data_IF_318807594323
#
_entry.id   IF_318807594323
#
_cell.length_a   1.000
_cell.length_b   1.000
_cell.length_c   1.000
_cell.angle_alpha   90.00
_cell.angle_beta   90.00
_cell.angle_gamma   90.00
#
_symmetry.space_group_name_H-M   'P 1'
#
loop_
_entity.id
_entity.type
_entity.pdbx_description
1 polymer ?
#
# COMPACT_ATOMS: atom_id res chain seq x y z
N UNK A 1 23.66 -4.73 -16.57
CA UNK A 1 23.00 -4.36 -15.38
C UNK A 1 22.50 -2.95 -16.52
N UNK A 2 21.29 -2.88 -17.62
CA UNK A 2 20.93 -2.19 -18.26
C UNK A 2 21.38 -0.85 -18.96
N UNK A 3 23.30 -0.83 -19.13
CA UNK A 3 24.19 -0.44 -19.78
C UNK A 3 24.83 0.84 -19.02
N UNK A 4 24.82 0.39 -17.50
CA UNK A 4 25.42 1.20 -16.87
C UNK A 4 26.81 0.25 -16.55
N UNK A 5 27.87 1.51 -16.21
CA UNK A 5 28.87 0.74 -16.26
C UNK A 5 29.46 0.80 -14.11
N UNK A 6 29.97 -0.35 -14.03
CA UNK A 6 30.18 -0.05 -12.74
C UNK A 6 31.73 -1.01 -12.17
N UNK A 7 31.87 -1.33 -11.06
CA UNK A 7 33.39 -1.89 -10.64
C UNK A 7 32.87 -3.36 -10.31
N UNK A 8 33.23 -4.48 -10.55
CA UNK A 8 33.38 -6.07 -9.65
C UNK A 8 34.35 -6.51 -10.83
N UNK A 9 35.39 -7.38 -9.49
CA UNK A 9 35.97 -8.29 -10.29
C UNK A 9 35.32 -9.47 -10.52
N UNK A 10 34.52 -9.62 -9.95
CA UNK A 10 33.78 -10.99 -9.33
C UNK A 10 32.15 -11.29 -10.25
N UNK A 11 32.14 -12.10 -11.44
CA UNK A 11 31.74 -12.61 -12.31
C UNK A 11 30.38 -13.07 -11.31
N UNK A 12 30.38 -13.49 -9.68
CA UNK A 12 29.15 -14.16 -9.28
C UNK A 12 28.82 -12.80 -8.67
N UNK A 13 29.00 -11.56 -8.35
CA UNK A 13 28.77 -10.84 -7.64
C UNK A 13 28.13 -9.22 -9.12
N UNK A 14 28.33 -9.86 -10.01
CA UNK A 14 27.79 -9.05 -11.07
C UNK A 14 26.40 -9.85 -11.72
N UNK A 15 26.81 -11.50 -11.66
CA UNK A 15 25.57 -12.02 -11.50
C UNK A 15 24.22 -12.26 -10.46
N UNK A 16 24.74 -12.03 -9.68
CA UNK A 16 24.38 -11.47 -8.22
C UNK A 16 23.61 -10.17 -7.79
N UNK A 17 23.87 -9.42 -8.76
CA UNK A 17 23.45 -7.94 -9.08
C UNK A 17 22.49 -7.34 -9.90
N UNK A 18 22.51 -8.55 -11.31
CA UNK A 18 21.52 -8.67 -12.06
C UNK A 18 20.61 -9.09 -11.55
N UNK A 19 20.26 -10.25 -10.28
CA UNK A 19 19.59 -11.25 -10.09
C UNK A 19 18.35 -9.89 -9.34
N UNK A 20 18.98 -9.23 -8.35
CA UNK A 20 18.83 -8.40 -7.02
C UNK A 20 17.89 -7.15 -8.03
N UNK A 21 18.51 -6.92 -9.02
CA UNK A 21 17.46 -5.87 -10.06
C UNK A 21 16.40 -6.66 -10.72
N UNK A 22 16.56 -7.69 -10.97
CA UNK A 22 15.45 -8.26 -12.18
C UNK A 22 14.19 -8.59 -10.91
N UNK A 23 14.60 -9.29 -9.56
CA UNK A 23 13.79 -9.37 -8.51
C UNK A 23 12.81 -8.42 -7.99
N UNK A 24 13.82 -6.79 -7.95
CA UNK A 24 13.44 -5.65 -7.10
C UNK A 24 12.29 -5.32 -8.45
N UNK A 25 12.60 -5.31 -9.92
CA UNK A 25 11.68 -4.75 -10.74
C UNK A 25 10.63 -5.60 -10.85
N UNK A 26 10.36 -6.78 -10.50
CA UNK A 26 9.15 -8.04 -10.35
C UNK A 26 8.98 -7.95 -9.13
N UNK A 27 8.70 -7.52 -8.08
CA UNK A 27 8.75 -7.50 -6.80
C UNK A 27 9.23 -8.85 -6.42
N UNK A 28 10.23 -9.91 -6.86
CA UNK A 28 10.30 -11.00 -6.46
C UNK A 28 10.87 -11.53 -5.46
N UNK A 29 10.57 -12.45 -4.63
CA UNK A 29 11.23 -12.75 -3.09
C UNK A 29 12.30 -12.82 -2.89
N UNK A 30 13.13 -13.36 -4.15
CA UNK A 30 14.51 -13.54 -3.95
C UNK A 30 15.69 -12.26 -3.46
N UNK A 31 14.85 -11.05 -3.90
CA UNK A 31 15.88 -9.82 -3.46
C UNK A 31 16.74 -9.59 -2.64
N UNK A 32 16.12 -10.43 -1.06
CA UNK A 32 17.36 -10.24 0.02
C UNK A 32 18.57 -10.79 -0.38
N UNK A 33 18.31 -12.21 -0.87
CA UNK A 33 19.17 -13.45 -1.05
C UNK A 33 20.48 -12.56 -1.81
N UNK A 34 19.87 -12.19 -2.97
CA UNK A 34 20.69 -11.95 -3.88
C UNK A 34 21.47 -10.45 -3.60
N UNK A 35 20.78 -9.96 -3.49
CA UNK A 35 21.76 -8.31 -2.57
C UNK A 35 22.87 -8.80 -1.50
N UNK A 36 22.40 -9.95 -0.77
CA UNK A 36 23.37 -10.09 0.33
C UNK A 36 24.47 -10.67 -0.38
N UNK A 37 24.34 -12.05 -1.34
CA UNK A 37 25.03 -12.21 -2.05
C UNK A 37 25.97 -11.45 -2.89
N UNK A 38 25.65 -10.96 -3.86
CA UNK A 38 26.53 -10.08 -4.33
C UNK A 38 27.46 -9.19 -3.39
N UNK A 39 26.99 -8.86 -2.64
CA UNK A 39 27.88 -7.84 -1.50
C UNK A 39 29.38 -9.04 -0.82
N UNK A 40 28.22 -10.91 -1.07
CA UNK A 40 29.35 -11.60 -0.07
C UNK A 40 30.80 -11.42 -1.38
N UNK A 41 30.10 -11.88 -2.39
CA UNK A 41 31.06 -12.28 -3.60
C UNK A 41 32.11 -10.98 -3.88
N UNK A 42 31.96 -9.91 -3.25
CA UNK A 42 33.06 -8.71 -3.65
C UNK A 42 32.79 -7.73 -2.88
N UNK A 43 33.04 -7.89 -1.59
CA UNK A 43 33.48 -6.79 -0.61
C UNK A 43 33.81 -5.29 -0.71
N UNK A 44 34.97 -5.19 -1.96
CA UNK A 44 34.80 -4.08 -2.76
C UNK A 44 34.04 -4.17 -3.55
N UNK A 45 33.17 -4.38 -3.95
CA UNK A 45 32.30 -3.63 -5.00
C UNK A 45 31.28 -2.70 -4.13
N UNK A 46 31.56 -1.01 -4.67
CA UNK A 46 30.70 -0.09 -3.73
C UNK A 46 29.28 -0.68 -4.26
N UNK A 47 28.45 -0.62 -5.53
CA UNK A 47 27.02 -0.64 -5.51
C UNK A 47 26.81 -1.69 -4.98
N UNK A 48 27.32 -3.20 -4.70
CA UNK A 48 26.57 -4.07 -4.06
C UNK A 48 26.22 -4.10 -2.47
N UNK A 49 27.56 -3.60 -1.76
CA UNK A 49 27.71 -3.16 -0.79
C UNK A 49 26.65 -2.28 -0.24
N UNK A 50 26.20 -0.73 -1.26
CA UNK A 50 25.65 0.16 -0.83
C UNK A 50 23.84 -0.64 -0.90
N UNK A 51 23.52 -1.35 -2.04
CA UNK A 51 22.46 -1.69 -1.97
C UNK A 51 21.89 -2.63 -0.93
N UNK A 52 23.12 -3.69 -0.40
CA UNK A 52 22.99 -4.50 0.82
C UNK A 52 22.38 -2.93 2.25
N UNK A 53 23.40 -2.45 1.84
CA UNK A 53 23.04 -1.35 3.18
C UNK A 53 21.87 -0.90 3.23
N UNK A 54 21.24 -0.34 1.81
CA UNK A 54 20.05 -0.04 1.83
C UNK A 54 18.58 -1.45 2.42
N UNK A 55 19.19 -2.60 1.83
CA UNK A 55 18.50 -3.26 1.72
C UNK A 55 17.87 -3.56 3.35
N UNK A 56 19.01 -4.05 4.18
CA UNK A 56 18.93 -4.43 5.14
C UNK A 56 18.31 -3.50 6.48
N UNK A 57 18.65 -2.04 6.20
CA UNK A 57 18.89 -0.57 7.13
C UNK A 57 17.28 -0.80 7.86
N UNK A 58 16.35 -1.45 7.60
CA UNK A 58 15.08 -1.05 7.96
C UNK A 58 14.72 -2.18 9.46
N UNK A 59 15.89 -3.55 9.59
CA UNK A 59 15.90 -4.52 10.45
C UNK A 59 17.30 -4.38 11.14
N UNK A 60 18.41 -4.19 10.21
CA UNK A 60 19.59 -4.34 10.75
C UNK A 60 20.36 -3.04 10.63
N UNK A 61 20.16 -1.84 11.37
CA UNK A 61 20.83 -0.44 11.36
C UNK A 61 22.22 -0.99 11.88
N UNK A 62 23.02 -1.65 12.32
CA UNK A 62 24.82 -2.10 12.65
C UNK A 62 25.01 -2.62 11.47
N UNK A 63 24.23 -3.08 10.60
CA UNK A 63 24.80 -4.34 9.13
C UNK A 63 24.47 -3.33 8.04
N UNK A 64 23.46 -2.44 7.84
CA UNK A 64 23.81 -1.29 7.12
C UNK A 64 24.64 -0.19 7.42
N UNK A 65 25.37 0.27 8.59
CA UNK A 65 26.43 1.05 8.78
C UNK A 65 27.37 0.39 8.21
N UNK A 66 27.72 -0.94 8.17
CA UNK A 66 28.86 -1.84 7.93
C UNK A 66 28.93 -1.93 6.71
N UNK A 67 27.75 -2.17 5.57
CA UNK A 67 27.76 -1.78 4.36
C UNK A 67 28.08 -0.37 3.80
N UNK A 68 27.19 0.58 4.17
CA UNK A 68 27.50 1.83 3.97
C UNK A 68 29.07 2.35 4.08
N UNK A 69 29.89 2.03 5.37
CA UNK A 69 31.12 2.42 5.26
C UNK A 69 31.56 1.43 4.16
N UNK A 70 31.48 0.24 4.13
CA UNK A 70 32.33 -0.64 2.70
C UNK A 70 32.50 -0.16 1.87
N UNK A 71 31.02 0.74 1.05
CA UNK A 71 30.43 1.38 -0.07
C UNK A 71 31.11 2.41 0.02
N UNK A 72 31.84 3.21 1.33
CA UNK A 72 32.26 4.79 1.31
C UNK A 72 33.77 4.56 0.99
N UNK A 73 34.16 3.64 1.99
CA UNK A 73 36.05 3.29 1.68
C UNK A 73 36.08 2.67 -0.27
N UNK A 74 35.12 1.96 -1.24
CA UNK A 74 35.73 2.02 -2.12
C UNK A 74 35.20 3.29 -3.26
N UNK A 75 34.68 4.28 -2.74
CA UNK A 75 34.59 5.70 -3.41
C UNK A 75 35.44 5.94 -4.39
N UNK A 76 36.79 6.03 -4.54
CA UNK A 76 37.90 6.38 -4.81
C UNK A 76 38.06 5.73 -6.11
N UNK A 77 37.73 4.32 -6.60
CA UNK A 77 37.93 3.93 -7.32
C UNK A 77 36.45 3.47 -8.12
N UNK A 78 35.53 3.85 -7.58
CA UNK A 78 34.20 3.63 -7.87
C UNK A 78 34.19 5.03 -9.34
N UNK A 79 33.09 4.82 -10.29
CA UNK A 79 32.32 4.93 -11.56
C UNK A 79 31.75 6.31 -11.11
N UNK A 80 31.65 6.87 -12.16
CA UNK A 80 30.10 8.05 -12.12
C UNK A 80 29.00 7.67 -11.64
N UNK A 81 28.64 6.51 -12.26
CA UNK A 81 27.28 6.27 -11.78
C UNK A 81 27.45 5.47 -10.17
N UNK A 82 28.53 4.55 -9.17
CA UNK A 82 28.40 4.49 -8.39
C UNK A 82 28.31 5.68 -7.53
N UNK A 83 28.76 6.70 -7.56
CA UNK A 83 29.00 7.75 -7.04
C UNK A 83 27.83 8.48 -7.15
N UNK A 84 26.99 8.21 -7.88
CA UNK A 84 25.12 9.32 -7.96
C UNK A 84 24.49 8.22 -7.37
N UNK A 85 24.46 7.09 -7.35
CA UNK A 85 24.00 5.64 -6.86
C UNK A 85 24.14 6.13 -4.98
N UNK A 86 25.26 6.31 -5.02
CA UNK A 86 25.89 6.55 -3.40
C UNK A 86 24.97 7.95 -2.64
N UNK A 87 25.73 8.77 -3.46
CA UNK A 87 25.01 10.28 -2.70
C UNK A 87 23.13 10.04 -3.09
N UNK A 88 22.48 9.03 -3.85
CA UNK A 88 21.27 9.32 -3.52
C UNK A 88 20.85 8.64 -2.54
N UNK A 89 21.46 6.93 -1.87
CA UNK A 89 21.40 5.88 -1.16
C UNK A 89 21.63 6.18 0.28
N UNK A 90 22.70 6.95 0.09
CA UNK A 90 23.65 7.82 1.72
C UNK A 90 22.01 8.42 2.28
N UNK A 91 21.31 8.83 2.03
CA UNK A 91 20.42 9.88 2.36
C UNK A 91 19.12 9.21 2.55
N UNK A 92 19.39 7.51 2.45
CA UNK A 92 18.44 6.57 3.39
C UNK A 92 18.71 5.85 4.09
N UNK A 93 19.88 5.51 4.32
CA UNK A 93 20.75 4.80 5.42
C UNK A 93 21.39 5.71 6.36
N UNK A 94 21.34 5.19 7.88
CA UNK A 94 21.99 5.77 8.69
C UNK A 94 21.02 6.59 9.60
N UNK A 95 21.47 7.39 10.70
CA UNK A 95 20.63 8.09 11.75
C UNK A 95 20.19 9.23 11.02
N UNK A 96 20.33 10.15 10.10
CA UNK A 96 20.45 11.20 9.00
C UNK A 96 19.78 11.07 7.95
N UNK A 97 18.27 10.19 8.14
CA UNK A 97 17.94 9.83 6.77
C UNK A 97 16.69 10.99 6.60
N UNK A 98 17.23 11.39 5.47
CA UNK A 98 15.92 12.41 4.56
C UNK A 98 15.61 12.02 3.36
N UNK A 99 13.76 11.61 3.30
CA UNK A 99 13.55 11.39 2.36
C UNK A 99 13.26 12.57 1.22
N UNK A 100 13.23 13.49 1.17
CA UNK A 100 13.57 15.24 0.18
C UNK A 100 14.68 15.29 -0.21
N UNK A 101 15.38 15.18 0.74
CA UNK A 101 17.03 14.71 0.12
C UNK A 101 17.23 13.81 -0.99
N UNK A 102 16.77 12.38 -0.49
CA UNK A 102 16.98 11.29 -1.09
C UNK A 102 15.97 11.64 -2.55
N UNK A 103 14.42 12.33 -2.54
CA UNK A 103 14.37 12.42 -3.60
C UNK A 103 14.71 13.51 -4.73
N UNK A 104 15.42 14.24 -4.23
CA UNK A 104 16.09 15.14 -5.09
C UNK A 104 17.41 14.52 -5.16
N UNK A 105 17.97 13.41 -5.00
CA UNK A 105 19.37 13.32 -5.27
C UNK A 105 19.12 12.26 -6.41
N UNK A 106 18.16 11.54 -6.39
CA UNK A 106 17.24 10.62 -7.37
C UNK A 106 17.12 11.06 -8.78
N UNK A 107 16.76 12.48 -8.41
CA UNK A 107 16.05 13.15 -9.99
C UNK A 107 17.14 13.77 -10.44
N UNK A 108 18.17 14.11 -9.82
CA UNK A 108 19.77 14.71 -10.41
C UNK A 108 20.49 12.84 -10.69
N UNK A 109 20.43 12.06 -10.29
CA UNK A 109 20.88 10.69 -10.75
C UNK A 109 20.25 10.67 -12.07
N UNK A 110 18.94 10.20 -12.06
CA UNK A 110 18.28 10.18 -13.21
C UNK A 110 18.70 10.55 -14.44
N UNK A 111 19.01 12.38 -14.44
CA UNK A 111 19.36 13.09 -15.22
C UNK A 111 20.37 12.66 -15.82
N UNK A 112 21.30 12.69 -15.02
CA UNK A 112 22.87 11.84 -16.00
C UNK A 112 22.90 10.22 -16.02
N UNK A 113 22.12 9.61 -15.48
CA UNK A 113 21.75 8.10 -15.70
C UNK A 113 20.51 7.79 -16.25
N UNK A 114 19.70 8.32 -17.21
CA UNK A 114 18.33 8.08 -17.27
C UNK A 114 17.88 6.24 -17.73
N UNK A 115 18.92 5.82 -17.74
CA UNK A 115 18.48 4.48 -17.87
C UNK A 115 17.98 3.65 -16.42
N UNK A 116 18.85 4.00 -15.75
CA UNK A 116 18.49 3.10 -14.50
C UNK A 116 17.34 3.32 -13.80
N UNK A 117 16.66 2.34 -14.70
CA UNK A 117 15.46 1.98 -13.61
C UNK A 117 14.68 1.73 -11.94
N UNK A 118 16.22 0.94 -11.59
CA UNK A 118 15.96 0.50 -10.09
C UNK A 118 15.82 2.01 -9.49
N UNK A 119 16.85 3.05 -9.98
CA UNK A 119 16.64 4.49 -9.08
C UNK A 119 15.28 4.49 -9.37
N UNK A 120 14.85 4.50 -10.63
CA UNK A 120 13.65 5.23 -10.67
C UNK A 120 12.53 4.70 -10.47
N UNK A 121 12.59 3.60 -9.88
CA UNK A 121 11.43 2.32 -8.90
C UNK A 121 11.55 3.19 -7.37
N UNK A 122 12.99 3.57 -7.28
CA UNK A 122 13.00 3.50 -6.01
C UNK A 122 12.43 5.16 -5.19
N UNK A 123 12.99 5.95 -6.47
CA UNK A 123 12.14 7.48 -6.37
C UNK A 123 10.51 7.54 -5.89
N UNK A 124 9.75 6.56 -7.25
CA UNK A 124 8.57 6.59 -7.38
C UNK A 124 8.51 6.14 -5.59
N UNK A 125 8.65 4.90 -5.45
CA UNK A 125 8.40 4.46 -3.88
C UNK A 125 8.35 5.26 -2.77
N UNK A 126 9.61 6.38 -2.69
CA UNK A 126 9.47 7.47 -1.97
C UNK A 126 8.67 8.56 -2.02
N UNK A 127 8.41 8.63 -2.98
CA UNK A 127 7.41 10.00 -3.64
C UNK A 127 5.89 9.16 -2.76
N UNK A 128 5.91 8.05 -3.21
CA UNK A 128 4.43 7.26 -2.75
C UNK A 128 4.32 7.33 -1.34
N UNK A 129 5.30 7.48 -0.54
CA UNK A 129 5.04 6.94 1.49
C UNK A 129 5.40 8.81 1.16
N UNK A 130 5.55 9.65 0.93
CA UNK A 130 5.24 11.25 1.01
C UNK A 130 4.16 11.78 0.00
N UNK A 131 3.51 10.85 -0.91
CA UNK A 131 2.06 11.47 -1.18
C UNK A 131 2.45 12.60 -2.53
N UNK A 132 3.75 12.39 -2.98
CA UNK A 132 3.86 13.02 -4.26
C UNK A 132 3.48 12.63 -5.91
N UNK A 133 2.71 11.97 -6.18
CA UNK A 133 2.22 11.46 -7.53
C UNK A 133 2.71 12.51 -8.39
N UNK A 134 2.65 13.65 -9.04
CA UNK A 134 3.28 14.28 -9.33
C UNK A 134 4.74 14.01 -9.39
N UNK A 135 5.17 14.25 -8.66
CA UNK A 135 6.57 14.13 -8.91
C UNK A 135 7.11 12.96 -9.08
N UNK A 136 6.36 11.66 -8.43
CA UNK A 136 6.53 10.66 -9.60
C UNK A 136 6.30 10.44 -10.68
N UNK A 137 5.15 10.83 -11.32
CA UNK A 137 4.75 11.62 -12.83
C UNK A 137 6.21 12.28 -13.63
N UNK A 138 6.48 13.52 -12.95
CA UNK A 138 7.91 14.34 -13.41
C UNK A 138 9.15 12.99 -13.75
N UNK A 139 9.56 12.26 -12.86
CA UNK A 139 10.39 11.48 -12.95
C UNK A 139 9.94 10.58 -13.93
N UNK A 140 9.45 9.74 -13.93
CA UNK A 140 9.17 9.03 -15.29
C UNK A 140 9.28 9.32 -16.59
N UNK A 141 8.47 10.45 -16.67
CA UNK A 141 8.56 11.47 -18.49
C UNK A 141 9.75 12.17 -17.98
N UNK A 142 10.61 11.93 -17.48
CA UNK A 142 12.30 12.59 -17.43
C UNK A 142 13.22 11.40 -18.06
N UNK A 143 12.95 9.98 -17.97
CA UNK A 143 13.42 9.16 -18.49
C UNK A 143 12.80 8.40 -19.67
N UNK A 144 11.26 8.32 -19.36
CA UNK A 144 10.38 7.76 -20.74
C UNK A 144 11.50 7.67 -22.06
N UNK A 145 11.90 9.18 -22.83
CA UNK A 145 12.21 8.70 -24.00
C UNK A 145 13.50 7.65 -24.24
N UNK A 146 14.36 7.73 -22.79
CA UNK A 146 15.59 6.85 -23.09
C UNK A 146 14.75 5.14 -22.73
N UNK A 147 13.69 4.74 -22.46
CA UNK A 147 13.17 3.82 -21.64
C UNK A 147 12.44 2.76 -22.64
N UNK A 148 11.79 3.06 -23.68
CA UNK A 148 10.70 2.79 -24.36
C UNK A 148 10.48 1.68 -24.90
N UNK A 149 11.91 0.76 -25.11
CA UNK A 149 12.11 -0.54 -25.75
C UNK A 149 12.04 -1.36 -23.70
N UNK A 150 11.57 -0.82 -22.68
CA UNK A 150 11.18 -1.38 -21.77
C UNK A 150 10.16 -1.34 -21.57
N UNK A 151 9.36 -3.21 -21.18
CA UNK A 151 8.26 -2.67 -20.49
C UNK A 151 7.75 -2.58 -19.31
N UNK A 152 8.87 -2.31 -18.31
CA UNK A 152 8.69 -1.65 -16.88
C UNK A 152 8.67 -0.72 -17.26
N UNK A 153 8.67 0.39 -18.09
CA UNK A 153 8.44 1.50 -17.97
C UNK A 153 6.92 2.09 -18.09
N UNK A 154 6.09 1.46 -18.70
CA UNK A 154 4.74 1.42 -18.85
C UNK A 154 3.83 1.53 -17.58
N UNK A 155 4.02 0.36 -16.69
CA UNK A 155 3.63 0.11 -15.31
C UNK A 155 3.90 1.70 -14.66
N UNK A 156 5.49 1.74 -14.72
CA UNK A 156 5.77 2.75 -13.68
C UNK A 156 5.11 4.17 -14.37
N UNK A 157 4.77 4.41 -15.29
CA UNK A 157 3.89 5.59 -16.07
C UNK A 157 2.68 5.51 -15.43
N UNK A 158 1.91 4.33 -15.68
CA UNK A 158 0.40 3.93 -15.15
C UNK A 158 0.01 4.18 -14.26
N UNK A 159 1.19 4.04 -13.16
CA UNK A 159 1.00 4.20 -11.61
C UNK A 159 0.73 5.97 -11.03
N UNK A 160 1.45 6.61 -11.43
CA UNK A 160 1.26 8.07 -11.43
C UNK A 160 0.18 8.80 -11.66
N UNK A 161 0.24 8.51 -12.97
CA UNK A 161 -1.26 8.94 -13.54
C UNK A 161 -2.45 8.26 -12.97
N UNK A 162 -2.54 7.38 -12.42
CA UNK A 162 -3.96 6.82 -11.84
C UNK A 162 -3.97 7.71 -10.50
N UNK A 163 -3.40 7.80 -9.61
CA UNK A 163 -3.10 8.73 -8.33
C UNK A 163 -3.42 10.20 -8.64
N UNK A 164 -3.22 10.71 -9.91
CA UNK A 164 -3.17 11.57 -10.38
C UNK A 164 -4.68 12.09 -10.73
N UNK A 165 -5.49 10.79 -11.14
CA UNK A 165 -6.93 10.32 -11.24
C UNK A 165 -6.68 11.00 -13.05
N UNK A 166 -5.81 10.67 -13.68
CA UNK A 166 -5.89 10.75 -15.11
C UNK A 166 -5.80 9.60 -15.87
N UNK A 167 -7.59 8.98 -15.65
CA UNK A 167 -7.30 7.21 -16.00
C UNK A 167 -7.28 6.85 -17.52
N UNK A 168 -7.65 8.14 -18.18
CA UNK A 168 -7.74 7.83 -19.77
C UNK A 168 -6.22 7.22 -19.92
N UNK A 169 -5.28 8.15 -19.33
CA UNK A 169 -3.54 7.65 -19.77
C UNK A 169 -3.13 6.58 -19.04
N UNK A 170 -3.95 5.69 -18.48
CA UNK A 170 -3.27 4.77 -17.40
C UNK A 170 -3.79 3.70 -17.41
N UNK A 171 -4.00 3.14 -18.61
CA UNK A 171 -4.12 1.22 -18.84
C UNK A 171 -3.33 0.13 -18.07
N UNK A 172 -4.27 0.09 -16.73
CA UNK A 172 -4.15 -0.63 -15.73
C UNK A 172 -5.44 -1.75 -15.23
N UNK A 173 -5.52 -2.47 -14.54
CA UNK A 173 -6.59 -3.19 -13.86
C UNK A 173 -7.04 -2.02 -12.72
N UNK A 174 -6.64 -1.30 -12.26
CA UNK A 174 -7.08 -0.58 -11.36
C UNK A 174 -7.91 0.63 -11.76
N UNK A 175 -7.55 0.94 -13.45
CA UNK A 175 -8.41 1.95 -14.16
C UNK A 175 -10.09 1.35 -14.12
N UNK A 176 -9.93 -0.02 -14.51
CA UNK A 176 -10.99 -1.18 -13.97
C UNK A 176 -12.27 -0.83 -13.15
N UNK A 177 -11.33 -0.91 -12.09
CA UNK A 177 -11.91 -0.84 -10.48
C UNK A 177 -12.60 0.46 -11.05
N UNK A 178 -11.47 1.55 -10.68
CA UNK A 178 -12.20 3.48 -10.28
C UNK A 178 -13.58 3.26 -11.63
N UNK A 179 -13.46 2.84 -12.97
CA UNK A 179 -14.47 3.19 -13.60
C UNK A 179 -15.84 1.91 -13.43
N UNK A 180 -15.47 0.99 -12.48
CA UNK A 180 -16.49 0.27 -11.62
C UNK A 180 -16.64 -1.05 -12.71
N UNK A 181 -15.92 -1.17 -13.92
CA UNK A 181 -15.75 -2.28 -14.79
C UNK A 181 -15.60 -3.94 -13.88
N UNK A 182 -16.11 -3.93 -12.75
CA UNK A 182 -15.69 -5.00 -12.08
C UNK A 182 -15.41 -6.40 -12.64
N UNK A 183 -16.34 -6.60 -13.44
CA UNK A 183 -16.23 -8.08 -14.22
C UNK A 183 -14.80 -8.06 -15.26
N UNK A 184 -14.62 -7.02 -15.48
CA UNK A 184 -13.28 -6.91 -16.71
C UNK A 184 -12.09 -7.06 -15.80
N UNK A 185 -12.42 -6.09 -14.62
CA UNK A 185 -10.99 -6.32 -13.66
C UNK A 185 -10.77 -7.71 -12.92
N UNK A 186 -11.69 -7.85 -12.94
CA UNK A 186 -11.58 -10.10 -12.03
C UNK A 186 -11.13 -10.58 -13.30
N UNK A 187 -11.64 -10.59 -14.54
CA UNK A 187 -11.10 -11.80 -15.44
C UNK A 187 -9.45 -11.27 -15.94
N UNK A 188 -9.30 -9.57 -15.76
CA UNK A 188 -7.96 -9.83 -16.43
C UNK A 188 -7.35 -10.02 -15.13
N UNK A 189 -7.50 -9.68 -14.21
CA UNK A 189 -6.67 -9.95 -13.00
C UNK A 189 -6.23 -11.28 -12.67
N UNK A 190 -7.34 -12.38 -12.74
CA UNK A 190 -7.93 -13.77 -12.63
C UNK A 190 -6.31 -14.63 -13.95
N UNK A 191 -6.82 -13.33 -15.28
CA UNK A 191 -6.23 -14.47 -16.24
C UNK A 191 -4.43 -13.91 -16.01
N UNK A 192 -3.80 -12.96 -15.44
CA UNK A 192 -2.48 -12.47 -14.59
C UNK A 192 -1.69 -13.88 -13.84
N UNK A 193 -2.70 -13.98 -13.10
CA UNK A 193 -2.46 -14.46 -11.62
C UNK A 193 -1.51 -15.82 -11.66
N UNK A 194 -1.06 -16.32 -12.99
CA UNK A 194 -0.28 -17.42 -13.23
C UNK A 194 1.20 -16.88 -12.96
N UNK A 195 1.10 -15.66 -13.36
CA UNK A 195 2.73 -14.73 -13.14
C UNK A 195 2.79 -14.54 -12.00
N UNK A 196 2.03 -14.37 -10.92
CA UNK A 196 2.30 -13.98 -10.00
C UNK A 196 3.11 -15.00 -8.36
N UNK A 197 3.09 -16.08 -8.87
CA UNK A 197 3.57 -16.68 -8.00
C UNK A 197 5.08 -16.63 -6.94
N UNK A 198 5.82 -16.07 -8.51
CA UNK A 198 7.61 -15.34 -8.15
C UNK A 198 7.49 -13.89 -7.43
N UNK A 199 6.23 -13.51 -7.43
CA UNK A 199 6.27 -12.13 -5.93
C UNK A 199 6.24 -12.37 -4.66
N UNK A 200 6.49 -11.07 -3.63
CA UNK A 200 6.69 -10.94 -2.52
C UNK A 200 5.00 -11.37 -1.89
N UNK A 201 5.19 -12.14 -0.75
CA UNK A 201 4.13 -11.80 -0.23
C UNK A 201 3.13 -11.05 -0.26
N UNK A 202 3.96 -9.59 -0.22
CA UNK A 202 2.77 -8.26 -0.28
C UNK A 202 2.35 -8.16 -2.03
N UNK A 203 2.36 -8.26 -3.15
CA UNK A 203 2.38 -8.57 -4.21
C UNK A 203 1.75 -9.46 -4.77
N UNK A 204 1.34 -10.58 -4.11
CA UNK A 204 0.97 -11.79 -4.47
C UNK A 204 -0.68 -11.68 -4.04
N UNK A 205 -0.22 -11.16 -2.53
CA UNK A 205 -1.74 -11.14 -1.52
C UNK A 205 -2.21 -9.43 -2.15
N UNK A 206 -1.59 -8.83 -2.19
CA UNK A 206 -2.50 -7.40 -3.05
C UNK A 206 -2.78 -7.79 -4.04
N UNK A 207 -2.43 -8.32 -4.95
CA UNK A 207 -2.91 -8.89 -6.45
C UNK A 207 -4.79 -9.30 -6.19
N UNK A 208 -4.57 -10.29 -5.30
CA UNK A 208 -5.56 -10.74 -4.82
C UNK A 208 -6.69 -10.76 -4.40
N UNK A 209 -6.23 -9.72 -3.53
CA UNK A 209 -6.92 -8.62 -2.70
C UNK A 209 -7.80 -7.50 -3.66
N UNK A 210 -7.33 -7.35 -4.63
CA UNK A 210 -7.86 -6.36 -5.75
C UNK A 210 -9.05 -7.03 -6.48
N UNK A 211 -8.80 -8.76 -6.56
CA UNK A 211 -9.80 -9.72 -7.45
C UNK A 211 -10.98 -9.39 -6.36
N UNK A 212 -10.80 -10.06 -4.86
CA UNK A 212 -11.56 -9.86 -4.41
C UNK A 212 -12.77 -8.66 -3.86
N UNK A 213 -11.86 -7.54 -3.82
CA UNK A 213 -12.45 -6.19 -3.65
C UNK A 213 -13.20 -6.14 -4.84
N UNK A 214 -12.81 -5.96 -6.08
CA UNK A 214 -13.96 -6.27 -7.68
C UNK A 214 -15.12 -7.09 -7.05
N UNK A 215 -14.65 -8.48 -6.69
CA UNK A 215 -16.04 -9.41 -6.10
C UNK A 215 -17.08 -8.41 -5.43
N UNK A 216 -16.05 -8.02 -4.16
CA UNK A 216 -16.82 -7.20 -3.38
C UNK A 216 -17.60 -5.93 -3.70
N UNK A 217 -17.13 -5.21 -4.39
CA UNK A 217 -17.42 -3.87 -4.80
C UNK A 217 -18.87 -4.17 -5.79
N UNK A 218 -18.81 -5.01 -6.67
CA UNK A 218 -19.69 -5.70 -7.78
C UNK A 218 -20.47 -6.35 -7.33
N UNK A 219 -21.00 -6.52 -5.82
CA UNK A 219 -21.93 -7.48 -4.99
C UNK A 219 -22.02 -8.79 -5.88
N UNK A 220 -20.76 -9.71 -5.99
CA UNK A 220 -21.04 -10.80 -6.19
C UNK A 220 -21.34 -11.64 -5.17
N UNK A 221 -21.77 -13.04 -5.23
CA UNK A 221 -22.11 -13.63 -4.34
C UNK A 221 -20.95 -13.82 -3.04
N UNK A 222 -21.16 -13.82 -1.72
CA UNK A 222 -19.93 -13.24 -0.82
C UNK A 222 -19.07 -14.81 -0.97
N UNK A 223 -19.46 -15.86 -1.06
CA UNK A 223 -18.69 -16.70 -1.18
C UNK A 223 -17.72 -16.83 -2.40
N UNK A 224 -17.46 -16.10 -3.23
CA UNK A 224 -16.31 -15.71 -3.75
C UNK A 224 -15.39 -15.12 -3.45
N UNK A 225 -15.62 -13.73 -2.87
CA UNK A 225 -14.84 -13.36 -2.00
C UNK A 225 -14.41 -13.89 -1.10
N UNK A 226 -14.78 -14.24 -0.23
CA UNK A 226 -14.14 -15.45 0.98
C UNK A 226 -13.44 -16.80 0.69
N UNK A 227 -13.65 -17.52 -1.21
CA UNK A 227 -12.50 -18.24 -1.45
C UNK A 227 -11.58 -17.84 -2.00
N UNK A 228 -11.55 -16.42 -2.88
CA UNK A 228 -10.50 -15.79 -2.77
C UNK A 228 -9.70 -15.17 -1.62
N UNK A 229 -10.14 -15.44 -0.51
CA UNK A 229 -9.92 -14.90 1.18
C UNK A 229 -8.68 -16.06 1.25
N UNK A 230 -9.61 -16.96 1.47
CA UNK A 230 -9.28 -18.21 2.19
C UNK A 230 -8.02 -19.43 1.31
N UNK A 231 -8.38 -19.34 -0.06
CA UNK A 231 -7.75 -19.93 -0.63
C UNK A 231 -6.42 -19.38 -1.71
N UNK A 232 -6.40 -18.18 -1.25
CA UNK A 232 -5.12 -17.35 -2.17
C UNK A 232 -4.59 -16.34 -1.32
N UNK A 233 -5.32 -15.85 -0.50
CA UNK A 233 -4.44 -15.22 0.21
C UNK A 233 -3.93 -15.80 1.64
N UNK A 234 -4.95 -15.94 2.05
CA UNK A 234 -4.34 -17.01 3.55
C UNK A 234 -3.53 -17.91 3.33
N UNK A 235 -3.58 -18.73 2.01
CA UNK A 235 -2.69 -19.65 2.02
C UNK A 235 -1.35 -19.57 1.39
N UNK A 236 -1.24 -18.64 1.26
CA UNK A 236 0.68 -17.85 1.45
C UNK A 236 0.95 -17.67 2.35
N UNK A 237 0.46 -17.74 3.94
CA UNK A 237 1.49 -18.41 4.91
C UNK A 237 1.80 -19.92 4.58
N UNK A 238 1.30 -20.40 4.40
CA UNK A 238 1.52 -22.24 3.79
C UNK A 238 3.12 -22.00 3.90
N UNK A 239 3.97 -20.85 2.75
CA UNK A 239 5.05 -20.95 2.43
C UNK A 239 5.58 -20.38 3.21
N UNK A 240 7.21 -21.32 2.95
CA UNK A 240 8.18 -21.45 4.16
C UNK A 240 8.75 -20.06 3.75
N UNK A 241 8.70 -19.31 2.89
CA UNK A 241 9.44 -17.83 2.48
C UNK A 241 8.49 -16.86 2.38
N UNK A 242 7.14 -16.70 3.20
CA UNK A 242 6.04 -16.04 3.58
C UNK A 242 6.92 -14.95 4.34
N UNK A 243 6.18 -14.04 4.27
CA UNK A 243 6.11 -12.74 5.11
C UNK A 243 4.76 -12.67 5.58
N UNK A 244 4.68 -12.98 7.18
CA UNK A 244 3.03 -13.16 7.46
C UNK A 244 2.53 -11.52 7.68
N UNK A 245 3.31 -10.50 8.09
CA UNK A 245 3.01 -9.15 7.88
C UNK A 245 2.29 -8.44 6.90
N UNK A 246 2.81 -8.98 5.60
CA UNK A 246 2.35 -8.65 4.17
C UNK A 246 0.86 -9.30 3.61
N UNK A 247 1.23 -10.41 4.89
CA UNK A 247 -0.48 -11.31 4.27
C UNK A 247 -1.40 -10.33 4.80
N UNK A 248 -1.14 -10.51 6.28
CA UNK A 248 -2.43 -9.93 7.08
C UNK A 248 -2.82 -8.72 6.87
N UNK A 249 -1.90 -7.66 6.16
CA UNK A 249 -2.31 -6.16 5.48
C UNK A 249 -3.21 -6.50 4.60
N UNK A 250 -3.22 -7.21 3.70
CA UNK A 250 -3.80 -7.52 2.86
C UNK A 250 -5.53 -8.18 3.06
N UNK A 251 -5.38 -9.04 4.00
CA UNK A 251 -6.20 -10.00 4.68
C UNK A 251 -7.07 -9.34 5.20
N UNK A 252 -6.65 -8.44 6.56
CA UNK A 252 -7.23 -7.24 7.87
C UNK A 252 -8.21 -6.33 6.77
N UNK A 253 -7.44 -5.62 5.41
CA UNK A 253 -7.59 -4.59 5.22
C UNK A 253 -8.71 -5.00 4.06
N UNK A 254 -9.58 -6.46 3.70
CA UNK A 254 -10.43 -7.59 3.21
C UNK A 254 -11.37 -7.19 4.43
N UNK A 255 -10.94 -8.09 5.03
CA UNK A 255 -11.89 -8.12 6.14
C UNK A 255 -12.51 -6.74 6.94
N UNK A 256 -11.90 -6.19 7.23
CA UNK A 256 -12.92 -4.36 7.25
C UNK A 256 -13.66 -4.07 6.43
N UNK A 257 -13.41 -4.31 4.89
CA UNK A 257 -14.40 -3.92 4.07
C UNK A 257 -15.89 -5.03 4.15
N UNK A 258 -16.02 -6.31 4.50
CA UNK A 258 -16.65 -7.53 4.64
C UNK A 258 -17.51 -6.50 5.92
N UNK A 259 -16.69 -5.95 6.99
CA UNK A 259 -17.56 -6.02 8.21
C UNK A 259 -18.49 -4.67 7.92
N UNK A 260 -17.84 -3.78 7.26
CA UNK A 260 -18.68 -2.70 7.41
C UNK A 260 -19.79 -2.89 6.36
N UNK A 261 -19.69 -3.73 5.41
CA UNK A 261 -21.01 -4.00 4.27
C UNK A 261 -21.88 -5.25 5.23
N UNK A 262 -21.75 -5.25 6.35
CA UNK A 262 -22.74 -5.97 6.77
C UNK A 262 -22.43 -8.02 7.23
N UNK A 263 -21.48 -8.02 7.04
CA UNK A 263 -20.85 -9.66 6.27
C UNK A 263 -20.08 -9.53 7.62
N UNK A 264 -20.57 -9.21 9.04
CA UNK A 264 -20.07 -9.15 10.84
C UNK A 264 -19.59 -10.59 10.95
N UNK A 265 -20.90 -11.74 10.56
CA UNK A 265 -20.18 -12.90 10.90
C UNK A 265 -19.00 -13.45 10.04
N UNK A 266 -18.82 -13.67 8.69
CA UNK A 266 -17.64 -14.39 8.10
C UNK A 266 -16.32 -13.61 8.53
N UNK A 267 -16.58 -11.99 8.45
CA UNK A 267 -15.37 -11.23 9.14
C UNK A 267 -14.88 -12.07 10.36
N UNK A 268 -15.92 -11.92 11.36
CA UNK A 268 -15.66 -12.38 12.70
C UNK A 268 -14.95 -13.51 12.92
N UNK A 269 -15.39 -14.65 12.18
CA UNK A 269 -15.15 -15.76 12.00
C UNK A 269 -13.33 -16.00 11.66
N UNK A 270 -12.69 -15.12 10.70
CA UNK A 270 -11.95 -15.18 10.30
C UNK A 270 -10.76 -14.16 10.95
N UNK A 271 -11.45 -13.20 11.33
CA UNK A 271 -10.57 -12.69 13.01
C UNK A 271 -10.43 -13.49 13.86
N UNK A 272 -11.22 -14.49 14.22
CA UNK A 272 -10.89 -15.44 15.33
C UNK A 272 -9.76 -16.32 15.57
N UNK A 273 -9.66 -16.92 13.62
CA UNK A 273 -8.97 -17.60 13.82
C UNK A 273 -7.15 -16.89 13.92
N UNK A 274 -7.38 -15.91 13.51
CA UNK A 274 -6.02 -14.53 13.00
C UNK A 274 -5.43 -14.64 14.66
N UNK A 275 -6.15 -14.37 15.52
CA UNK A 275 -6.25 -13.38 16.90
C UNK A 275 -5.06 -13.96 17.58
N UNK A 276 -4.51 -14.77 18.14
CA UNK A 276 -3.53 -14.65 18.32
C UNK A 276 -2.02 -14.38 17.83
N UNK A 277 -2.12 -14.27 16.59
CA UNK A 277 -0.97 -13.65 15.54
C UNK A 277 -1.14 -12.02 15.97
N UNK A 278 -2.68 -11.55 15.55
CA UNK A 278 -2.95 -10.35 15.14
C UNK A 278 -2.16 -9.79 17.09
N UNK A 279 -2.40 -10.51 18.14
CA UNK A 279 -1.70 -9.65 19.28
C UNK A 279 -0.07 -10.21 18.92
N UNK A 280 0.77 -10.79 18.61
CA UNK A 280 2.24 -10.72 18.58
C UNK A 280 2.79 -9.57 17.76
N UNK A 281 3.51 -8.80 18.87
CA UNK A 281 4.09 -7.55 18.43
C UNK A 281 5.17 -7.80 17.49
N UNK A 282 5.71 -8.88 16.99
CA UNK A 282 6.79 -8.80 16.41
C UNK A 282 6.57 -8.73 14.53
N UNK A 283 5.01 -8.42 14.45
CA UNK A 283 4.45 -8.16 13.14
C UNK A 283 3.65 -6.17 13.27
N UNK A 284 3.82 -5.60 14.35
CA UNK A 284 3.84 -4.25 14.63
C UNK A 284 4.79 -3.80 14.13
N UNK A 285 4.17 -2.62 13.51
CA UNK A 285 5.09 -1.21 13.12
C UNK A 285 6.20 -1.62 11.95
N UNK A 286 5.50 -2.79 11.37
CA UNK A 286 5.92 -3.42 9.88
C UNK A 286 5.26 -2.25 8.63
N UNK A 287 3.94 -1.63 9.08
CA UNK A 287 3.41 -1.42 7.93
C UNK A 287 2.34 -0.08 8.85
N UNK A 288 2.52 1.22 8.68
CA UNK A 288 1.43 2.04 9.21
C UNK A 288 -0.09 1.58 8.83
N UNK A 289 -0.68 0.78 7.70
CA UNK A 289 -1.60 0.68 7.59
C UNK A 289 -2.14 -0.47 8.20
N UNK A 290 -1.19 -1.46 8.55
CA UNK A 290 -1.43 -2.93 9.34
C UNK A 290 -1.88 -2.38 10.72
N UNK A 291 -1.13 -1.23 11.35
CA UNK A 291 -1.11 -0.97 12.88
C UNK A 291 -2.24 -0.46 12.90
N UNK A 292 -2.98 0.11 11.96
CA UNK A 292 -4.56 0.71 12.16
C UNK A 292 -5.95 -0.18 11.48
N UNK A 293 -5.36 -1.42 10.73
CA UNK A 293 -6.21 -2.25 10.79
C UNK A 293 -5.85 -3.04 11.66
N UNK A 294 -5.07 -3.67 12.31
CA UNK A 294 -4.64 -3.74 13.84
C UNK A 294 -5.63 -2.91 15.12
N UNK A 295 -5.69 -1.71 15.16
CA UNK A 295 -6.57 -1.15 16.17
C UNK A 295 -7.97 -1.39 15.79
N UNK A 296 -8.19 -1.69 14.84
CA UNK A 296 -10.04 -1.97 14.40
C UNK A 296 -10.01 -3.21 15.00
N UNK A 297 -8.94 -4.72 14.34
CA UNK A 297 -9.79 -5.72 14.78
C UNK A 297 -9.33 -6.29 16.24
N UNK A 298 -8.51 -5.82 16.85
CA UNK A 298 -7.94 -6.26 18.17
C UNK A 298 -9.31 -5.67 19.54
N UNK A 299 -9.74 -4.42 18.96
CA UNK A 299 -10.78 -4.06 19.83
C UNK A 299 -12.46 -4.65 19.16
N UNK A 300 -12.60 -4.84 17.75
CA UNK A 300 -13.65 -5.97 17.68
C UNK A 300 -13.79 -7.51 17.88
N UNK A 301 -12.62 -7.49 18.68
CA UNK A 301 -12.52 -8.97 19.20
C UNK A 301 -12.33 -9.18 20.48
N UNK A 302 -12.32 -7.89 21.04
CA UNK A 302 -12.47 -7.35 22.95
C UNK A 302 -11.34 -7.95 23.04
N UNK A 303 -9.94 -7.93 22.40
CA UNK A 303 -9.03 -7.51 22.92
C UNK A 303 -8.28 -6.29 23.12
N UNK A 304 -9.21 -5.60 24.20
CA UNK A 304 -8.87 -3.85 24.43
C UNK A 304 -7.26 -3.63 24.64
N UNK A 305 -7.04 -4.24 25.98
CA UNK A 305 -5.16 -4.03 25.98
C UNK A 305 -4.24 -4.16 25.24
N UNK A 306 -4.55 -5.42 24.08
CA UNK A 306 -3.94 -5.17 22.80
C UNK A 306 -3.52 -4.06 22.41
N UNK A 307 -5.01 -4.34 22.02
CA UNK A 307 -5.02 -2.22 21.01
C UNK A 307 -4.80 -1.05 21.63
N UNK A 308 -4.87 -1.17 23.18
CA UNK A 308 -4.20 0.21 23.95
C UNK A 308 -2.83 -0.25 23.71
N UNK A 309 -2.24 -1.03 23.77
CA UNK A 309 -0.22 -1.34 24.04
C UNK A 309 -0.01 -1.11 22.79
N UNK A 310 -0.67 -1.39 21.35
CA UNK A 310 -0.20 -1.27 20.19
C UNK A 310 -0.32 0.67 19.77
N UNK A 311 -1.46 1.10 20.24
CA UNK A 311 -1.79 2.53 20.32
C UNK A 311 -0.68 3.57 21.02
N UNK A 312 -0.56 3.06 22.06
CA UNK A 312 0.89 3.80 22.91
C UNK A 312 2.28 4.06 22.53
N UNK A 313 1.99 2.45 21.70
CA UNK A 313 3.54 2.32 20.91
C UNK A 313 3.76 3.57 20.03
N UNK A 314 2.24 3.18 19.37
CA UNK A 314 2.11 4.45 17.90
C UNK A 314 2.68 5.66 18.52
N UNK A 315 2.12 5.88 19.73
CA UNK A 315 2.58 7.89 19.88
C UNK A 315 3.90 7.54 20.53
N UNK A 316 4.44 6.74 21.03
CA UNK A 316 5.82 6.54 21.66
C UNK A 316 6.66 6.70 20.90
N UNK A 317 6.42 5.67 19.67
CA UNK A 317 7.15 6.24 18.28
C UNK A 317 7.18 7.39 17.77
N UNK A 318 6.11 7.98 17.42
CA UNK A 318 5.91 9.90 16.52
C UNK A 318 6.45 10.46 16.92
N UNK A 319 6.24 10.36 19.19
CA UNK A 319 7.01 11.02 20.06
C UNK A 319 8.33 11.33 19.91
N UNK A 320 9.40 10.34 19.45
CA UNK A 320 10.80 10.25 18.80
C UNK A 320 11.08 10.44 17.95
N UNK A 321 10.41 11.06 16.54
CA UNK A 321 10.14 11.57 15.62
C UNK A 321 10.83 13.12 15.73
N UNK A 322 11.91 13.65 14.97
CA UNK A 322 12.09 15.06 14.36
C UNK A 322 10.55 15.68 14.73
N UNK A 323 10.89 17.19 14.70
CA UNK A 323 9.60 18.00 14.96
C UNK A 323 8.23 17.79 13.42
N UNK A 324 9.21 18.03 12.65
CA UNK A 324 8.37 17.88 11.11
C UNK A 324 8.05 17.04 10.70
N UNK A 325 8.21 15.67 11.02
CA UNK A 325 7.49 14.51 10.97
C UNK A 325 6.66 14.19 11.90
N UNK A 326 6.61 14.84 13.52
CA UNK A 326 5.80 14.60 14.58
C UNK A 326 4.46 15.41 14.13
N UNK A 327 4.93 16.47 13.33
CA UNK A 327 3.52 17.26 12.64
C UNK A 327 2.82 16.23 11.61
N UNK A 328 3.54 15.83 10.57
CA UNK A 328 2.40 15.02 9.78
C UNK A 328 2.05 14.05 10.55
N UNK A 329 2.72 13.19 11.45
CA UNK A 329 2.44 11.80 11.70
C UNK A 329 0.98 11.83 12.78
N UNK A 330 1.06 13.27 13.79
CA UNK A 330 0.02 13.70 14.42
C UNK A 330 -1.58 13.32 14.07
N UNK A 331 -1.65 13.74 12.32
CA UNK A 331 -2.62 12.94 12.16
C UNK A 331 -3.27 11.60 12.03
N UNK A 332 -1.81 10.87 11.44
CA UNK A 332 -1.88 9.48 11.33
C UNK A 332 -2.52 8.80 12.81
N UNK A 333 -1.84 9.67 13.79
CA UNK A 333 -2.20 9.14 15.40
C UNK A 333 -3.97 9.34 16.02
N UNK A 334 -4.20 10.82 14.98
CA UNK A 334 -5.75 11.14 15.34
C UNK A 334 -6.48 9.73 14.20
N UNK A 335 -6.17 9.60 13.29
CA UNK A 335 -7.31 8.39 12.58
C UNK A 335 -6.67 6.62 13.27
N UNK A 336 -5.43 6.46 14.21
CA UNK A 336 -5.26 5.66 14.73
C UNK A 336 -6.43 5.43 16.20
N UNK A 337 -6.30 6.75 16.66
CA UNK A 337 -7.84 6.88 17.80
C UNK A 337 -8.92 5.88 17.28
N UNK A 338 -9.31 7.07 16.09
CA UNK A 338 -10.75 6.88 15.72
C UNK A 338 -10.68 5.51 15.33
N UNK A 339 -10.13 5.05 14.59
CA UNK A 339 -9.90 3.66 14.18
C UNK A 339 -10.25 2.38 15.31
N UNK A 340 -9.53 3.01 16.57
CA UNK A 340 -8.89 2.09 17.55
C UNK A 340 -10.76 2.19 18.01
N UNK A 341 -11.51 3.51 18.17
CA UNK A 341 -12.80 3.94 18.85
C UNK A 341 -14.10 3.20 17.46
N UNK A 342 -13.72 2.87 16.49
CA UNK A 342 -14.50 2.13 15.69
C UNK A 342 -14.87 0.80 16.14
N UNK A 343 -13.71 0.31 16.61
CA UNK A 343 -13.32 -1.22 16.45
C UNK A 343 -14.54 -1.67 18.33
N UNK A 344 -14.20 -0.57 19.11
CA UNK A 344 -15.31 -0.70 20.20
C UNK A 344 -16.34 -0.51 19.49
N UNK A 345 -16.80 0.25 18.54
CA UNK A 345 -18.30 0.35 18.25
C UNK A 345 -18.76 2.09 18.86
N UNK A 346 -17.82 2.51 19.06
CA UNK A 346 -17.89 3.78 19.78
C UNK A 346 -18.19 5.22 18.52
N UNK A 347 -19.19 4.87 17.84
CA UNK A 347 -19.32 5.72 16.60
C UNK A 347 -19.19 7.35 16.47
N UNK A 348 -20.26 8.06 17.79
CA UNK A 348 -20.02 9.07 18.21
C UNK A 348 -18.43 9.51 18.46
N UNK A 349 -17.87 8.94 19.07
CA UNK A 349 -16.25 8.84 19.73
C UNK A 349 -15.69 8.93 18.48
N UNK A 350 -15.70 8.28 17.55
CA UNK A 350 -14.95 8.43 16.19
C UNK A 350 -15.55 9.38 15.31
N UNK A 351 -16.69 9.97 15.31
CA UNK A 351 -17.05 11.50 14.70
C UNK A 351 -16.60 12.65 14.95
N UNK A 352 -16.73 12.66 16.71
CA UNK A 352 -15.87 13.60 17.88
C UNK A 352 -14.11 14.08 17.61
N UNK A 353 -13.39 12.42 17.18
CA UNK A 353 -12.03 12.26 16.97
C UNK A 353 -11.95 13.12 15.51
N UNK A 354 -12.31 12.94 14.51
CA UNK A 354 -12.16 13.15 13.17
C UNK A 354 -12.20 14.50 12.40
N UNK A 355 -13.58 14.83 13.16
CA UNK A 355 -14.42 16.02 12.56
C UNK A 355 -14.90 15.88 11.03
N UNK A 356 -16.16 16.86 10.66
CA UNK A 356 -16.93 16.89 9.76
C UNK A 356 -16.49 16.73 8.35
N UNK A 357 -15.01 17.65 8.63
CA UNK A 357 -14.17 17.72 6.84
C UNK A 357 -13.08 16.50 6.61
N UNK A 358 -13.15 15.11 7.27
CA UNK A 358 -12.68 14.00 7.19
C UNK A 358 -13.00 13.58 6.06
N UNK A 359 -11.48 13.70 5.10
CA UNK A 359 -11.43 12.30 4.24
C UNK A 359 -10.25 11.48 4.16
N UNK A 360 -10.28 10.24 4.03
CA UNK A 360 -9.32 9.14 4.42
C UNK A 360 -7.91 9.14 3.12
N UNK A 361 -8.42 9.83 1.49
CA UNK A 361 -7.26 10.04 0.80
C UNK A 361 -6.00 11.41 1.36
N UNK A 362 -6.18 12.22 2.53
CA UNK A 362 -5.48 13.05 2.90
C UNK A 362 -4.81 12.38 3.98
N UNK A 363 -4.62 10.95 4.32
CA UNK A 363 -3.86 10.75 4.77
C UNK A 363 -2.74 9.62 4.27
N UNK A 364 -2.09 9.72 3.08
CA UNK A 364 -1.23 9.26 2.42
C UNK A 364 0.16 9.12 3.06
N UNK A 365 0.23 9.76 4.03
CA UNK A 365 1.54 9.87 4.61
C UNK A 365 1.78 8.45 5.80
N UNK A 366 0.33 7.54 5.78
CA UNK A 366 0.36 5.98 6.43
C UNK A 366 1.60 5.27 5.45
N UNK A 367 1.14 5.55 3.91
CA UNK A 367 2.10 4.69 3.27
C UNK A 367 1.25 3.85 2.41
N UNK A 368 -0.22 3.58 1.90
CA UNK A 368 -1.11 3.04 1.20
C UNK A 368 -1.90 3.62 0.35
N UNK A 369 -1.75 2.99 -1.00
CA UNK A 369 -2.50 3.26 -1.94
C UNK A 369 -3.69 4.10 -1.58
N UNK A 370 -4.39 4.96 -2.38
CA UNK A 370 -5.94 5.61 -2.39
C UNK A 370 -6.81 4.60 -2.45
N UNK A 371 -6.87 3.21 -2.70
CA UNK A 371 -7.75 1.98 -3.11
C UNK A 371 -7.66 1.68 -1.48
N UNK A 372 -6.41 1.12 -1.08
CA UNK A 372 -6.66 0.87 0.33
C UNK A 372 -6.79 1.80 1.53
N UNK A 373 -6.58 3.28 1.36
CA UNK A 373 -7.18 3.87 1.94
C UNK A 373 -8.52 4.54 2.21
N UNK A 374 -8.95 4.47 1.38
CA UNK A 374 -10.40 4.61 0.90
C UNK A 374 -10.83 3.75 1.67
N UNK A 375 -10.89 2.66 1.90
CA UNK A 375 -11.40 2.06 3.17
C UNK A 375 -12.23 3.07 4.33
N UNK A 376 -11.02 3.79 4.88
CA UNK A 376 -11.35 4.48 5.82
C UNK A 376 -12.57 5.56 5.46
N UNK A 377 -12.70 5.98 4.13
CA UNK A 377 -14.29 6.86 3.90
C UNK A 377 -15.36 6.30 3.91
N UNK A 378 -15.23 4.28 3.27
CA UNK A 378 -16.29 3.96 3.69
C UNK A 378 -16.73 3.45 5.29
N UNK A 379 -15.50 3.49 5.80
CA UNK A 379 -15.86 3.17 7.79
C UNK A 379 -16.40 4.96 8.20
N UNK A 380 -16.12 6.00 7.12
CA UNK A 380 -16.73 6.97 7.62
C UNK A 380 -18.01 7.70 7.56
N UNK A 381 -18.29 6.94 6.27
CA UNK A 381 -19.91 7.02 5.81
C UNK A 381 -20.91 6.15 6.62
N UNK A 382 -20.51 4.95 6.75
CA UNK A 382 -21.21 4.58 8.48
C UNK A 382 -21.24 5.41 9.55
N UNK A 383 -20.15 5.35 9.92
CA UNK A 383 -19.69 6.10 11.23
C UNK A 383 -21.03 7.58 11.50
N UNK A 384 -20.92 8.37 10.11
CA UNK A 384 -21.99 9.49 9.80
C UNK A 384 -23.40 9.27 9.87
N UNK A 385 -23.93 7.92 9.66
CA UNK A 385 -25.04 7.72 9.51
C UNK A 385 -25.67 7.15 10.66
N UNK A 386 -24.72 6.50 11.60
CA UNK A 386 -25.02 6.05 12.45
C UNK A 386 -24.84 6.71 13.82
N UNK A 387 -24.11 7.89 13.40
CA UNK A 387 -23.87 8.81 14.65
C UNK A 387 -25.01 9.93 14.41
N UNK A 388 -26.08 9.71 13.47
CA UNK A 388 -26.88 11.16 13.25
C UNK A 388 -26.51 12.07 12.44
N UNK A 389 -25.63 12.44 11.94
CA UNK A 389 -24.61 13.30 10.79
C UNK A 389 -25.20 12.52 9.53
N UNK A 390 -26.53 12.11 9.17
CA UNK A 390 -27.04 12.02 7.57
C UNK A 390 -27.14 12.46 6.98
N UNK A 391 -27.38 13.51 7.53
CA UNK A 391 -27.39 15.48 5.98
C UNK A 391 -25.77 15.33 5.62
N UNK A 392 -24.82 15.21 6.47
CA UNK A 392 -23.66 15.64 6.01
C UNK A 392 -22.75 13.87 5.01
N UNK A 393 -23.45 13.00 5.59
CA UNK A 393 -23.38 11.66 4.88
C UNK A 393 -23.90 11.67 3.42
N UNK A 394 -25.16 11.95 3.60
CA UNK A 394 -25.82 12.13 2.01
C UNK A 394 -24.73 12.62 1.09
N UNK A 395 -24.80 14.09 1.17
CA UNK A 395 -23.60 15.15 0.58
C UNK A 395 -22.83 14.41 0.36
N UNK A 396 -22.08 13.71 1.26
CA UNK A 396 -20.65 12.82 0.61
C UNK A 396 -20.59 11.81 -0.13
N UNK A 397 -22.21 10.77 0.16
CA UNK A 397 -22.53 9.65 -0.83
C UNK A 397 -22.50 10.38 -1.99
N UNK A 398 -23.50 11.03 -2.50
CA UNK A 398 -23.67 11.85 -3.61
C UNK A 398 -22.69 12.50 -4.28
N UNK A 399 -21.55 13.35 -3.55
CA UNK A 399 -20.10 13.63 -4.19
C UNK A 399 -19.12 12.23 -4.87
N UNK A 400 -19.64 11.46 -3.93
CA UNK A 400 -18.96 9.89 -4.02
C UNK A 400 -19.44 9.20 -5.27
N UNK A 401 -20.79 9.24 -5.44
CA UNK A 401 -21.57 8.66 -6.18
C UNK A 401 -21.15 9.32 -7.64
N UNK A 402 -20.66 10.53 -7.72
CA UNK A 402 -21.05 11.08 -8.97
C UNK A 402 -19.11 10.54 -9.65
N UNK A 403 -18.72 10.18 -8.74
CA UNK A 403 -17.46 9.78 -9.45
C UNK A 403 -17.04 8.35 -9.71
N UNK A 404 -18.19 7.85 -9.36
CA UNK A 404 -18.48 6.11 -9.22
C UNK A 404 -19.47 5.65 -9.32
N UNK A 405 -20.20 5.89 -9.98
CA UNK A 405 -21.56 5.82 -10.26
C UNK A 405 -21.93 4.12 -10.46
N UNK A 406 -20.99 3.90 -10.86
CA UNK A 406 -21.15 1.91 -11.20
C UNK A 406 -21.23 1.06 -9.87
N UNK A 407 -20.41 2.35 -8.45
CA UNK A 407 -20.74 1.20 -7.37
C UNK A 407 -22.20 0.57 -6.68
N UNK A 408 -22.49 -0.46 -6.38
CA UNK A 408 -23.77 -0.55 -6.04
C UNK A 408 -23.81 -0.65 -4.57
N UNK A 409 -22.54 -0.45 -3.76
CA UNK A 409 -22.54 -0.12 -2.30
C UNK A 409 -22.52 0.88 -1.84
N UNK A 410 -22.38 2.33 -2.74
CA UNK A 410 -22.52 3.52 -2.15
C UNK A 410 -23.77 3.96 -2.63
N UNK A 411 -24.53 3.33 -3.13
CA UNK A 411 -25.92 3.28 -3.74
C UNK A 411 -26.86 3.06 -2.17
N UNK A 412 -26.35 1.52 -1.58
CA UNK A 412 -26.89 0.87 -0.15
C UNK A 412 -26.72 2.27 0.61
N UNK A 413 -25.49 3.00 0.60
CA UNK A 413 -25.23 3.48 1.91
C UNK A 413 -26.20 5.02 1.83
N UNK A 414 -26.41 5.50 0.60
CA UNK A 414 -27.34 6.03 -0.12
C UNK A 414 -28.95 6.03 0.75
N UNK A 415 -29.22 4.73 0.37
CA UNK A 415 -30.10 4.22 0.71
C UNK A 415 -30.81 3.89 2.17
N UNK A 416 -29.62 3.92 2.76
CA UNK A 416 -29.55 3.83 4.39
C UNK A 416 -29.95 5.51 4.74
N UNK A 417 -28.80 5.74 4.71
CA UNK A 417 -28.99 8.12 5.54
C UNK A 417 -30.30 8.32 4.78
N UNK A 418 -30.96 7.91 3.28
CA UNK A 418 -32.31 8.63 3.05
C UNK A 418 -33.24 7.94 3.95
N UNK A 419 -32.95 6.68 4.50
CA UNK A 419 -34.24 6.02 5.34
C UNK A 419 -34.20 6.68 6.42
N UNK A 420 -33.38 6.80 7.37
CA UNK A 420 -33.02 7.41 8.65
C UNK A 420 -33.81 9.04 8.55
N UNK A 421 -33.39 9.74 7.48
CA UNK A 421 -34.06 10.52 7.59
C UNK A 421 -35.53 10.68 7.01
N UNK A 422 -36.21 9.69 6.53
CA UNK A 422 -37.28 9.18 6.67
C UNK A 422 -37.55 9.77 5.08
N UNK A 423 -36.70 9.91 4.17
CA UNK A 423 -37.04 10.21 2.61
C UNK A 423 -37.05 8.70 1.78
N UNK A 424 -38.27 8.31 2.29
CA UNK A 424 -38.83 6.87 2.03
C UNK A 424 -38.78 7.01 0.45
N UNK A 425 -38.82 7.62 -0.39
CA UNK A 425 -39.33 7.94 -2.13
C UNK A 425 -37.77 8.04 -2.95
N UNK A 426 -36.81 8.29 -1.98
CA UNK A 426 -35.08 8.76 -2.46
C UNK A 426 -34.71 7.45 -1.99
N UNK A 427 -34.90 6.91 -0.46
CA UNK A 427 -34.47 5.87 -0.30
C UNK A 427 -34.75 4.41 -1.13
N UNK A 428 -36.01 4.47 -2.06
CA UNK A 428 -36.50 3.38 -2.74
C UNK A 428 -35.73 3.71 -4.37
N UNK A 429 -35.56 5.01 -4.25
CA UNK A 429 -34.79 5.33 -6.16
C UNK A 429 -33.31 4.63 -5.68
N UNK A 430 -32.79 4.90 -4.79
CA UNK A 430 -31.34 4.59 -4.27
C UNK A 430 -30.77 2.77 -4.48
N UNK A 431 -32.16 2.42 -3.71
CA UNK A 431 -32.33 1.15 -3.61
C UNK A 431 -32.11 -0.14 -4.97
N UNK A 432 -33.22 0.82 -5.59
CA UNK A 432 -33.49 0.03 -7.02
C UNK A 432 -32.50 0.26 -8.01
N UNK A 433 -31.81 1.31 -8.01
CA UNK A 433 -30.72 1.63 -8.52
C UNK A 433 -29.87 0.69 -8.13
N UNK A 434 -29.21 0.95 -6.88
CA UNK A 434 -27.88 -0.51 -6.65
C UNK A 434 -28.32 -1.75 -6.91
N UNK A 435 -29.47 -2.33 -6.86
CA UNK A 435 -30.17 -3.52 -7.27
C UNK A 435 -29.75 -4.23 -8.97
N UNK A 436 -29.93 -2.78 -9.92
CA UNK A 436 -29.90 -2.96 -11.21
C UNK A 436 -28.11 -2.72 -11.63
N UNK A 437 -27.52 -2.22 -10.19
CA UNK A 437 -26.01 -2.28 -10.62
C UNK A 437 -25.62 -3.87 -10.31
N UNK A 438 -25.77 -4.20 -9.25
CA UNK A 438 -25.71 -5.43 -8.77
C UNK A 438 -26.09 -6.64 -9.61
N UNK A 439 -27.23 -6.39 -10.73
CA UNK A 439 -27.34 -7.53 -11.46
C UNK A 439 -26.69 -7.16 -12.89
N UNK A 440 -26.31 -5.93 -13.40
CA UNK A 440 -25.06 -6.03 -14.13
C UNK A 440 -23.96 -6.40 -14.19
N UNK A 441 -22.98 -6.39 -12.61
CA UNK A 441 -21.87 -6.90 -12.80
C UNK A 441 -21.60 -8.36 -13.30
N UNK A 442 -22.32 -9.34 -12.41
CA UNK A 442 -21.80 -10.60 -12.14
C UNK A 442 -23.10 -11.50 -12.63
N UNK A 443 -24.01 -11.12 -12.67
CA UNK A 443 -25.24 -11.82 -13.39
C UNK A 443 -25.78 -11.92 -14.44
#
# INVERSE_FOLDING_TARGET
>A
MWGQEYRTASPDCAAALDDYYAQTMAFGRGRGRAVLRAAAADPSCALAALHAAHFVGPRDRAGAAAFLAAAAGSLGKATGYERAVFRALSALVGEDRDTEVAIERHFQLLKEFPRDLMSLKRAQLLCFYVGRPDTSLEFVQQVLPENQDRNYIYGMLAFPLLELGRMDEAEMCHVFQQECRFREATEFMESCSPSWTACSSFMFTHNWWHVAVCYLEGESPIRKVLEVYDQNIMKELDRSDCEPAEVYLNALGLLLRLYIRGEIGPAKERLTTLLDELKNESIWHAEWLLDLLLLWALPCMNEIEAAENLLDSLRSRVSSMDTKRQQLMHKAIQLADAVYKYGKGEHKAVFDTLGPDFDGLGYKMIGASDEQVDVFNEVWYTVLIDAGETSTAIELLVKQISKRQGAPFLWRLLEKAYAVEGRAEDASVAAEKANALQAAHFH
#
